data_IF_037249439885
#
_entry.id   IF_037249439885
#
_cell.length_a   1.000
_cell.length_b   1.000
_cell.length_c   1.000
_cell.angle_alpha   90.00
_cell.angle_beta   90.00
_cell.angle_gamma   90.00
#
_symmetry.space_group_name_H-M   'P 1'
#
loop_
_entity.id
_entity.type
_entity.pdbx_description
1 polymer ?
#
# COMPACT_ATOMS: atom_id res chain seq x y z
N UNK A 1 -11.17 -3.75 7.32
CA UNK A 1 -9.62 -4.35 6.87
C UNK A 1 -8.70 -5.65 7.62
N UNK A 2 -8.50 -6.36 7.11
CA UNK A 2 -7.53 -7.32 7.49
C UNK A 2 -6.37 -6.30 8.17
N UNK A 3 -5.78 -6.42 9.72
CA UNK A 3 -4.84 -5.79 10.47
C UNK A 3 -3.80 -6.05 9.49
N UNK A 4 -3.14 -6.83 9.16
CA UNK A 4 -2.13 -7.47 8.68
C UNK A 4 -2.21 -6.64 7.67
N UNK A 5 -2.81 -6.62 6.46
CA UNK A 5 -2.62 -6.20 5.00
C UNK A 5 -2.43 -4.61 5.51
N UNK A 6 -3.19 -4.18 6.48
CA UNK A 6 -3.04 -2.52 7.17
C UNK A 6 -1.99 -1.99 7.40
N UNK A 7 -1.41 -2.73 7.82
CA UNK A 7 -0.18 -2.68 8.23
C UNK A 7 0.89 -2.78 7.56
N UNK A 8 0.98 -3.68 6.61
CA UNK A 8 1.61 -3.64 5.25
C UNK A 8 1.43 -2.67 4.67
N UNK A 9 0.32 -1.97 4.40
CA UNK A 9 -0.06 -0.70 3.53
C UNK A 9 0.83 0.27 4.38
N UNK A 10 0.68 0.30 5.53
CA UNK A 10 1.38 1.64 6.18
C UNK A 10 2.63 1.37 6.56
N UNK A 11 3.39 0.41 6.76
CA UNK A 11 4.97 0.22 6.60
C UNK A 11 4.87 0.52 5.00
N UNK A 12 4.95 -0.18 4.06
CA UNK A 12 5.02 0.42 3.22
C UNK A 12 5.49 1.76 2.69
N UNK A 13 4.16 2.83 2.99
CA UNK A 13 3.94 3.90 2.32
C UNK A 13 5.28 4.83 3.56
N UNK A 14 5.63 4.63 4.84
CA UNK A 14 6.09 5.23 6.02
C UNK A 14 7.88 4.66 4.83
N UNK A 15 8.30 3.84 4.58
CA UNK A 15 9.59 3.27 3.94
C UNK A 15 9.63 3.98 2.72
N UNK A 16 8.57 4.02 1.97
CA UNK A 16 8.61 5.41 0.45
C UNK A 16 8.54 6.43 1.02
N UNK A 17 8.06 7.17 1.97
CA UNK A 17 8.35 7.93 2.00
C UNK A 17 9.49 8.59 2.53
N UNK A 18 10.08 7.33 3.64
CA UNK A 18 11.45 7.68 4.07
C UNK A 18 12.69 7.36 2.77
N UNK A 19 12.72 6.85 1.89
CA UNK A 19 13.32 6.55 0.89
C UNK A 19 13.23 8.15 -0.47
N UNK A 20 11.71 9.34 0.20
CA UNK A 20 11.90 10.52 -0.68
C UNK A 20 10.97 10.22 -1.99
N UNK A 21 10.00 8.89 -1.83
CA UNK A 21 8.99 9.14 -3.01
C UNK A 21 8.12 10.30 -2.78
N UNK A 22 7.53 10.59 -3.94
CA UNK A 22 6.22 11.38 -3.98
C UNK A 22 4.77 10.52 -3.50
N UNK A 23 3.93 11.29 -4.13
CA UNK A 23 2.68 10.64 -3.36
C UNK A 23 2.38 9.59 -4.08
N UNK A 24 2.65 9.86 -5.66
CA UNK A 24 2.53 8.92 -6.77
C UNK A 24 3.57 7.47 -6.55
N UNK A 25 4.81 7.75 -6.14
CA UNK A 25 5.61 6.71 -6.01
C UNK A 25 5.14 6.03 -4.75
N UNK A 26 5.05 6.51 -3.54
CA UNK A 26 4.22 5.85 -2.25
C UNK A 26 3.19 4.86 -2.90
N UNK A 27 2.16 5.68 -3.23
CA UNK A 27 0.78 4.28 -4.13
C UNK A 27 1.72 3.56 -4.45
N UNK A 28 2.51 3.43 -6.02
CA UNK A 28 2.92 2.34 -6.47
C UNK A 28 3.29 1.47 -5.31
N UNK A 29 4.21 2.07 -4.60
CA UNK A 29 4.89 0.94 -3.37
C UNK A 29 4.73 0.53 -2.69
N UNK A 30 3.14 0.79 -2.12
CA UNK A 30 2.03 0.23 -1.45
C UNK A 30 1.42 -0.64 -2.02
N UNK A 31 1.16 -0.40 -3.72
CA UNK A 31 0.05 -1.28 -4.30
C UNK A 31 0.83 -2.92 -4.33
N UNK A 32 2.07 -2.40 -4.78
CA UNK A 32 2.87 -3.50 -5.04
C UNK A 32 3.46 -4.51 -3.63
N UNK A 33 3.23 -3.71 -2.26
CA UNK A 33 3.80 -4.09 -1.57
C UNK A 33 2.19 -5.30 -1.26
N UNK A 34 0.94 -5.04 -1.37
CA UNK A 34 -0.37 -5.52 -1.01
C UNK A 34 -0.36 -6.68 -2.51
N UNK A 35 0.47 -6.54 -3.05
CA UNK A 35 0.13 -7.65 -4.26
C UNK A 35 1.40 -8.90 -3.87
N UNK A 36 2.13 -8.64 -3.03
CA UNK A 36 3.07 -9.28 -2.63
C UNK A 36 2.39 -9.82 -1.43
N UNK A 37 2.09 -9.35 -0.67
CA UNK A 37 1.24 -10.42 0.42
C UNK A 37 0.35 -10.67 0.28
N UNK A 38 -1.11 -10.72 -0.88
CA UNK A 38 -1.60 -11.14 -1.22
C UNK A 38 -1.79 -11.05 -2.86
N UNK A 39 -0.93 -12.40 -3.01
CA UNK A 39 -0.69 -12.44 -5.04
C UNK A 39 -2.52 -12.40 -5.88
N UNK A 40 -2.98 -12.79 -5.24
CA UNK A 40 -4.52 -13.11 -5.52
C UNK A 40 -5.72 -11.68 -6.01
N UNK A 41 -5.05 -10.34 -5.19
CA UNK A 41 -5.28 -9.13 -5.31
C UNK A 41 -5.00 -8.59 -6.73
N UNK A 42 -5.68 -8.11 -7.25
CA UNK A 42 -5.74 -7.29 -8.66
C UNK A 42 -5.24 -5.63 -7.96
N UNK A 43 -4.39 -5.22 -9.46
CA UNK A 43 -3.86 -3.59 -8.83
C UNK A 43 -4.90 -2.74 -8.66
N UNK A 44 -5.87 -2.51 -9.18
CA UNK A 44 -7.41 -2.17 -9.01
C UNK A 44 -7.94 -2.27 -7.54
N UNK A 45 -7.62 -3.56 -6.88
CA UNK A 45 -8.37 -4.20 -5.85
C UNK A 45 -7.14 -3.58 -4.70
N UNK A 46 -6.19 -3.71 -4.79
CA UNK A 46 -4.57 -2.96 -3.96
C UNK A 46 -4.72 -1.20 -3.89
N UNK A 47 -5.26 -0.80 -4.67
CA UNK A 47 -4.81 0.48 -5.09
C UNK A 47 -5.91 0.96 -3.62
N UNK A 48 -7.54 0.14 -4.02
CA UNK A 48 -8.77 0.69 -3.10
C UNK A 48 -8.29 0.28 -2.19
N UNK A 49 -7.60 -0.82 -1.34
CA UNK A 49 -6.92 -1.00 -0.25
C UNK A 49 -5.88 -0.37 0.43
N UNK A 50 -5.10 0.67 -0.27
CA UNK A 50 -4.02 1.54 -0.05
C UNK A 50 -5.05 2.90 0.21
N UNK A 51 -5.69 3.34 -0.76
CA UNK A 51 -6.72 4.61 -0.22
C UNK A 51 -7.64 4.86 0.53
N UNK A 52 -8.23 3.51 1.13
CA UNK A 52 -8.87 3.40 2.54
C UNK A 52 -7.81 3.61 3.67
N UNK A 53 -6.49 2.76 3.70
CA UNK A 53 -5.68 2.88 4.58
C UNK A 53 -5.80 4.72 4.53
N UNK A 54 -5.23 5.45 3.51
CA UNK A 54 -4.71 7.20 3.38
C UNK A 54 -5.81 7.51 4.19
N UNK A 55 -7.38 6.95 4.36
CA UNK A 55 -8.31 7.67 4.99
C UNK A 55 -8.44 7.80 6.34
N UNK A 56 -8.07 6.79 6.53
CA UNK A 56 -7.51 6.75 8.10
C UNK A 56 -6.50 7.94 9.20
#
# INVERSE_FOLDING_TARGET
>A
MDPDLENVIRQALEDAQAAGKDHMGQTVLAVQAVQRARPGRTASDALAAVNLVRRE
#
